data_IF_041177726809
#
_entry.id   IF_041177726809
#
_cell.length_a   1.000
_cell.length_b   1.000
_cell.length_c   1.000
_cell.angle_alpha   90.00
_cell.angle_beta   90.00
_cell.angle_gamma   90.00
#
_symmetry.space_group_name_H-M   'P 1'
#
loop_
_entity.id
_entity.type
_entity.pdbx_description
1 polymer ?
#
# COMPACT_ATOMS: atom_id res chain seq x y z
N UNK A 1 3.31 -8.28 25.32
CA UNK A 1 3.09 -9.25 24.87
C UNK A 1 2.78 -9.36 23.02
N UNK A 2 3.48 -10.16 22.09
CA UNK A 2 3.04 -10.60 20.81
C UNK A 2 2.14 -11.98 20.73
N UNK A 3 1.15 -12.18 20.56
CA UNK A 3 -0.12 -13.31 20.03
C UNK A 3 0.31 -13.65 18.64
N UNK A 4 0.49 -15.33 18.48
CA UNK A 4 0.71 -15.80 17.29
C UNK A 4 -0.32 -16.13 17.04
N UNK A 5 -1.01 -15.74 15.64
CA UNK A 5 -2.31 -16.22 15.04
C UNK A 5 -1.89 -17.33 13.73
N UNK A 6 -2.79 -18.22 13.67
CA UNK A 6 -1.96 -19.13 12.31
C UNK A 6 -3.41 -19.32 11.39
N UNK A 7 -3.31 -18.92 10.08
CA UNK A 7 -4.77 -18.21 9.43
C UNK A 7 -4.44 -19.87 8.38
N UNK A 8 -5.02 -20.72 7.94
CA UNK A 8 -5.55 -21.78 6.88
C UNK A 8 -5.61 -20.97 5.69
N UNK A 9 -4.67 -21.39 4.48
CA UNK A 9 -4.86 -20.55 3.03
C UNK A 9 -4.44 -21.81 2.40
N UNK A 10 -4.82 -21.06 1.04
CA UNK A 10 -5.17 -22.14 -0.03
C UNK A 10 -3.19 -21.73 -0.72
N UNK A 11 -2.80 -22.94 -1.55
CA UNK A 11 -1.42 -22.93 -1.65
C UNK A 11 -1.17 -21.30 -2.40
N UNK A 12 -2.21 -20.77 -3.27
CA UNK A 12 -2.18 -20.11 -4.31
C UNK A 12 -1.84 -18.76 -3.76
N UNK A 13 -3.13 -18.77 -2.47
CA UNK A 13 -3.10 -17.31 -1.97
C UNK A 13 -1.70 -17.67 -1.17
N UNK A 14 -1.16 -18.44 -0.39
CA UNK A 14 0.16 -18.66 0.20
C UNK A 14 1.06 -17.83 -0.08
N UNK A 15 1.49 -18.57 -1.69
CA UNK A 15 2.15 -18.12 -2.25
C UNK A 15 2.22 -16.50 -3.45
N UNK A 16 0.96 -16.15 -3.50
CA UNK A 16 1.06 -14.59 -3.94
C UNK A 16 1.28 -13.93 -2.67
N UNK A 17 0.75 -14.20 -1.65
CA UNK A 17 1.44 -13.26 -0.12
C UNK A 17 3.12 -13.22 0.02
N UNK A 18 3.77 -14.67 -0.50
CA UNK A 18 4.92 -14.78 -0.21
C UNK A 18 5.70 -13.72 -1.65
N UNK A 19 5.27 -13.32 -2.05
CA UNK A 19 5.57 -12.90 -3.23
C UNK A 19 5.30 -11.58 -3.44
N UNK A 20 4.32 -10.97 -2.92
CA UNK A 20 3.60 -9.87 -2.30
C UNK A 20 4.57 -9.21 -1.28
N UNK A 21 5.22 -10.02 -0.55
CA UNK A 21 6.01 -9.26 0.76
C UNK A 21 7.22 -9.67 0.23
N UNK A 22 7.67 -9.98 -0.26
CA UNK A 22 8.66 -10.19 -0.66
C UNK A 22 9.33 -8.53 -1.93
N UNK A 23 8.30 -8.61 -2.96
CA UNK A 23 8.14 -7.07 -3.30
C UNK A 23 8.66 -5.77 -2.88
N UNK A 24 7.78 -5.83 -1.61
CA UNK A 24 7.64 -4.39 -0.58
C UNK A 24 8.71 -4.83 0.85
N UNK A 25 9.71 -5.89 0.65
CA UNK A 25 10.73 -6.11 1.52
C UNK A 25 9.92 -6.41 2.91
N UNK A 26 8.87 -6.76 3.33
CA UNK A 26 8.23 -7.21 4.51
C UNK A 26 7.88 -8.93 4.61
N UNK A 27 8.19 -9.16 6.02
CA UNK A 27 7.53 -10.14 6.18
C UNK A 27 6.39 -10.56 5.94
N UNK A 28 5.75 -11.86 5.47
CA UNK A 28 3.79 -12.13 5.15
C UNK A 28 3.42 -11.84 6.69
N UNK A 29 3.42 -12.04 7.77
CA UNK A 29 3.00 -11.68 9.35
C UNK A 29 2.75 -10.33 9.37
N UNK A 30 3.85 -9.38 8.66
CA UNK A 30 3.93 -7.21 8.90
C UNK A 30 2.56 -7.37 7.85
N UNK A 31 2.57 -8.03 6.51
CA UNK A 31 1.54 -7.48 5.26
C UNK A 31 0.61 -7.91 5.73
N UNK A 32 0.17 -9.25 6.61
CA UNK A 32 -1.18 -9.22 6.78
C UNK A 32 -1.50 -8.66 8.23
N UNK A 33 -0.59 -8.27 8.77
CA UNK A 33 -0.96 -7.25 10.22
C UNK A 33 -1.17 -6.23 9.84
N UNK A 34 -0.38 -5.37 9.10
CA UNK A 34 -1.29 -4.00 8.74
C UNK A 34 -2.27 -4.24 7.14
N UNK A 35 -2.43 -5.22 6.72
CA UNK A 35 -3.69 -5.39 6.05
C UNK A 35 -4.62 -5.25 7.01
N UNK A 36 -4.98 -6.26 7.69
CA UNK A 36 -5.64 -6.18 8.64
C UNK A 36 -6.04 -4.97 9.25
N UNK A 37 -5.25 -3.93 9.86
CA UNK A 37 -5.13 -2.94 10.40
C UNK A 37 -6.06 -2.01 9.07
N UNK A 38 -5.43 -2.05 8.64
CA UNK A 38 -5.98 -0.54 7.30
C UNK A 38 -7.34 -1.14 7.08
N UNK A 39 -8.06 -2.63 6.91
CA UNK A 39 -9.32 -2.96 7.18
C UNK A 39 -10.08 -2.60 8.02
N UNK A 40 -9.87 -2.46 9.45
CA UNK A 40 -10.39 -2.24 10.77
C UNK A 40 -10.62 -0.48 10.71
N UNK A 41 -9.50 0.00 10.24
CA UNK A 41 -9.02 1.78 10.67
C UNK A 41 -10.00 2.39 9.43
N UNK A 42 -10.07 1.73 8.09
CA UNK A 42 -10.54 2.25 7.45
C UNK A 42 -12.05 2.36 7.20
N UNK A 43 -12.61 0.85 7.75
CA UNK A 43 -14.27 0.68 8.13
C UNK A 43 -14.61 1.37 9.38
N UNK A 44 -13.32 1.65 10.45
CA UNK A 44 -14.57 2.44 11.74
C UNK A 44 -15.32 3.83 11.02
N UNK A 45 -14.43 4.24 9.97
CA UNK A 45 -15.20 5.73 9.51
C UNK A 45 -16.17 5.45 9.27
N UNK A 46 -16.96 4.56 8.90
CA UNK A 46 -17.99 4.37 8.15
C UNK A 46 -19.24 3.08 8.81
N UNK A 47 -18.88 2.18 9.91
CA UNK A 47 -19.29 1.38 10.45
C UNK A 47 -18.75 1.51 12.14
N UNK A 48 -20.54 1.68 12.71
CA UNK A 48 -20.25 1.86 13.89
C UNK A 48 -19.84 0.92 15.18
N UNK A 49 -20.20 -0.44 14.64
CA UNK A 49 -19.67 -1.55 14.96
C UNK A 49 -18.36 -1.66 15.64
N UNK A 50 -17.28 -1.46 14.16
CA UNK A 50 -15.81 -0.92 14.27
C UNK A 50 -15.17 0.12 15.03
N UNK A 51 -15.96 0.84 14.89
CA UNK A 51 -15.62 2.33 15.78
C UNK A 51 -15.63 1.84 17.21
N UNK A 52 -16.57 1.29 17.44
CA UNK A 52 -17.23 1.24 18.83
C UNK A 52 -16.15 -0.20 19.23
N UNK A 53 -15.71 -1.01 19.08
CA UNK A 53 -14.65 -2.04 18.27
C UNK A 53 -13.47 -2.06 19.34
N UNK A 54 -13.27 -0.47 18.48
CA UNK A 54 -12.08 0.16 18.73
C UNK A 54 -11.73 0.39 19.61
N UNK A 55 -12.70 1.81 20.13
CA UNK A 55 -12.72 2.36 21.76
C UNK A 55 -12.90 1.60 22.71
N UNK A 56 -13.44 0.48 22.53
CA UNK A 56 -13.67 -0.86 23.83
C UNK A 56 -12.18 -1.06 24.09
N UNK A 57 -11.58 -1.59 23.01
CA UNK A 57 -9.92 -2.26 22.77
C UNK A 57 -9.16 -0.77 23.64
N UNK A 58 -9.48 0.37 23.23
CA UNK A 58 -8.72 1.23 24.12
C UNK A 58 -7.74 1.34 22.07
N UNK A 59 -8.24 1.19 21.55
CA UNK A 59 -7.22 1.15 19.57
C UNK A 59 -7.18 2.71 19.13
N UNK A 60 -6.70 3.69 19.49
CA UNK A 60 -7.15 4.94 18.45
C UNK A 60 -6.68 4.86 17.09
N UNK A 61 -7.94 5.50 16.71
CA UNK A 61 -7.82 5.49 15.20
C UNK A 61 -6.42 5.79 14.24
N UNK A 62 -6.08 5.26 13.49
CA UNK A 62 -4.71 5.50 12.59
C UNK A 62 -5.00 6.67 11.79
N UNK A 63 -4.13 7.84 12.28
CA UNK A 63 -4.19 8.94 11.54
C UNK A 63 -4.37 9.13 9.90
N UNK A 64 -4.32 7.78 9.40
CA UNK A 64 -4.20 8.39 8.02
C UNK A 64 -5.44 7.30 7.44
N UNK A 65 -7.03 7.00 8.57
CA UNK A 65 -8.02 6.16 8.08
C UNK A 65 -8.58 6.83 7.22
N UNK A 66 -8.89 8.67 7.52
CA UNK A 66 -9.38 9.39 6.41
C UNK A 66 -9.17 9.53 5.17
N UNK A 67 -7.38 9.29 4.85
CA UNK A 67 -7.10 9.66 3.84
C UNK A 67 -7.17 8.81 2.75
N UNK A 68 -7.77 9.39 1.44
CA UNK A 68 -7.97 8.45 -0.03
C UNK A 68 -6.56 7.41 -0.04
N UNK A 69 -5.80 7.44 -0.13
CA UNK A 69 -4.60 6.70 -0.13
C UNK A 69 -4.07 5.80 0.72
N UNK A 70 -4.96 5.57 1.73
CA UNK A 70 -5.03 4.26 2.98
C UNK A 70 -5.36 3.10 2.60
N UNK A 71 -4.59 2.83 2.26
CA UNK A 71 -4.66 1.22 1.47
C UNK A 71 -3.25 0.47 0.70
N UNK A 72 -3.97 0.04 -0.57
CA UNK A 72 -2.79 -0.49 -1.31
C UNK A 72 -1.96 0.47 -1.77
N UNK A 73 -1.88 1.96 -1.74
CA UNK A 73 -0.52 2.58 -2.10
C UNK A 73 0.22 2.99 -0.52
N UNK A 74 -0.20 2.49 0.48
CA UNK A 74 0.90 2.80 1.51
C UNK A 74 2.05 2.55 1.30
N UNK A 75 2.29 0.99 1.35
CA UNK A 75 3.44 0.19 1.22
C UNK A 75 4.81 0.74 -0.04
N UNK A 76 4.15 1.11 -0.65
CA UNK A 76 4.55 2.17 -1.68
C UNK A 76 5.22 3.47 -1.62
N UNK A 77 4.32 4.10 -0.24
CA UNK A 77 4.44 5.60 -0.05
C UNK A 77 5.15 6.01 0.53
N UNK A 78 6.61 7.19 0.26
CA UNK A 78 7.81 7.70 0.71
C UNK A 78 7.07 8.29 1.97
N UNK A 79 5.56 8.85 2.47
CA UNK A 79 5.50 9.43 3.67
C UNK A 79 4.93 8.62 4.55
N UNK A 80 5.20 7.20 4.56
CA UNK A 80 4.51 6.30 5.26
C UNK A 80 4.25 6.40 7.12
N UNK A 81 5.48 7.45 7.02
CA UNK A 81 6.56 7.37 8.87
C UNK A 81 5.50 8.63 9.15
N UNK A 82 5.51 9.59 8.23
CA UNK A 82 4.90 10.83 8.66
C UNK A 82 3.53 10.79 8.51
N UNK A 83 2.55 9.95 7.88
CA UNK A 83 1.66 9.83 7.45
C UNK A 83 1.22 8.84 9.11
N UNK A 84 1.83 7.95 9.77
CA UNK A 84 1.71 7.48 10.99
C UNK A 84 1.23 8.42 12.22
N UNK A 85 2.39 9.94 12.28
CA UNK A 85 2.45 10.65 13.28
C UNK A 85 1.23 11.79 12.85
N UNK A 86 0.74 11.72 11.99
CA UNK A 86 -0.31 12.12 11.57
C UNK A 86 0.32 14.34 10.80
N UNK A 87 1.60 14.25 10.90
CA UNK A 87 2.03 15.09 10.55
C UNK A 87 2.43 16.10 8.46
N UNK A 88 2.39 15.05 8.31
CA UNK A 88 2.21 15.12 6.41
C UNK A 88 0.72 15.09 6.26
N UNK A 89 0.35 16.34 5.95
CA UNK A 89 -1.45 16.09 5.28
C UNK A 89 -1.49 16.13 3.99
N UNK A 90 -0.82 15.54 2.95
CA UNK A 90 -1.18 15.08 1.44
C UNK A 90 -1.52 13.18 1.54
N UNK A 91 -1.82 13.40 -0.09
CA UNK A 91 -1.85 12.29 -0.08
C UNK A 91 -0.44 11.31 -0.66
N UNK A 92 -0.94 10.20 -1.16
CA UNK A 92 0.28 9.29 -2.00
C UNK A 92 1.28 9.92 -2.62
N UNK A 93 2.98 9.40 -2.38
CA UNK A 93 4.16 9.65 -3.24
C UNK A 93 4.76 8.53 -3.20
N UNK A 94 4.80 8.12 -4.48
CA UNK A 94 5.44 6.39 -4.39
C UNK A 94 7.46 7.13 -4.08
N UNK A 95 7.46 6.12 -3.48
CA UNK A 95 9.21 6.44 -3.04
C UNK A 95 9.47 5.86 -4.40
N UNK A 96 10.90 6.76 -4.97
CA UNK A 96 11.67 6.51 -6.35
C UNK A 96 11.99 5.03 -6.61
N UNK A 97 13.04 4.12 -5.16
CA UNK A 97 13.12 3.13 -5.49
C UNK A 97 12.11 2.10 -5.75
N UNK A 98 10.77 2.48 -5.19
CA UNK A 98 9.89 1.31 -5.53
C UNK A 98 9.29 1.91 -7.24
N UNK A 99 9.51 2.95 -7.67
CA UNK A 99 9.11 3.20 -9.01
C UNK A 99 10.13 2.79 -10.03
N UNK A 100 11.20 2.47 -9.74
CA UNK A 100 12.38 1.89 -10.38
C UNK A 100 11.58 0.58 -10.87
N UNK A 101 11.19 0.13 -9.98
CA UNK A 101 10.31 -1.66 -10.70
C UNK A 101 8.94 -1.42 -11.25
N UNK A 102 8.95 0.02 -11.90
CA UNK A 102 7.38 -0.07 -12.43
C UNK A 102 6.56 -0.26 -11.99
N UNK A 103 5.88 -0.24 -10.49
CA UNK A 103 4.86 -0.85 -10.07
C UNK A 103 3.22 -0.80 -10.12
N UNK A 104 2.93 0.86 -11.24
CA UNK A 104 2.00 1.03 -10.96
C UNK A 104 1.93 0.75 -12.75
N UNK A 105 0.64 0.39 -13.26
CA UNK A 105 -0.16 0.22 -14.71
C UNK A 105 -0.08 2.05 -15.42
N UNK A 106 -0.35 1.94 -16.25
CA UNK A 106 -0.78 3.57 -16.44
C UNK A 106 -1.85 4.19 -15.66
N UNK A 107 -3.00 3.33 -15.85
CA UNK A 107 -4.25 3.96 -15.01
C UNK A 107 -4.07 3.72 -13.54
N UNK A 108 -2.84 3.36 -13.21
CA UNK A 108 -2.45 3.29 -12.01
C UNK A 108 -1.86 4.78 -11.17
N UNK A 109 -0.91 5.46 -12.51
CA UNK A 109 -0.37 6.39 -12.68
C UNK A 109 -1.52 7.71 -12.46
N UNK A 110 -2.39 7.40 -13.46
CA UNK A 110 -3.56 8.43 -13.45
C UNK A 110 -4.43 8.47 -12.57
N UNK A 111 -4.49 7.22 -11.56
CA UNK A 111 -5.13 7.79 -10.16
C UNK A 111 -4.40 8.38 -9.49
N UNK A 112 -2.87 7.96 -9.33
CA UNK A 112 -2.20 8.83 -8.00
C UNK A 112 -2.04 9.97 -8.65
N UNK A 113 -2.07 10.38 -9.79
CA UNK A 113 -1.97 11.83 -10.16
C UNK A 113 -3.55 12.67 -10.03
N UNK A 114 -4.31 12.34 -10.36
CA UNK A 114 -5.64 12.62 -10.33
C UNK A 114 -6.12 12.81 -8.49
N UNK A 115 -5.66 11.94 -7.57
CA UNK A 115 -5.56 12.19 -6.58
C UNK A 115 -5.01 13.45 -5.59
N UNK A 116 -3.57 13.04 -6.31
CA UNK A 116 -3.00 14.17 -6.22
C UNK A 116 -3.01 16.09 -6.44
N UNK A 117 -3.68 15.96 -7.62
CA UNK A 117 -4.43 17.04 -8.26
C UNK A 117 -5.53 17.58 -7.32
N UNK A 118 -6.34 16.60 -7.00
CA UNK A 118 -7.80 16.74 -6.00
C UNK A 118 -7.21 17.30 -4.58
N UNK A 119 -6.20 17.22 -4.28
CA UNK A 119 -5.66 17.58 -2.99
C UNK A 119 -4.69 19.09 -3.25
N UNK A 120 -4.76 19.54 -3.82
CA UNK A 120 -3.53 20.85 -4.38
C UNK A 120 -2.14 20.24 -4.69
N UNK A 121 -1.64 19.33 -4.44
CA UNK A 121 -0.50 18.44 -4.58
C UNK A 121 0.18 18.71 -6.24
N UNK A 122 1.10 18.87 -6.36
CA UNK A 122 1.98 18.40 -7.52
C UNK A 122 2.04 17.15 -7.97
N UNK A 123 1.11 16.56 -9.20
CA UNK A 123 1.32 15.39 -9.76
C UNK A 123 3.06 14.82 -9.70
N UNK A 124 3.25 13.49 -9.40
CA UNK A 124 4.23 12.85 -9.33
C UNK A 124 4.78 12.35 -11.04
N UNK A 125 3.27 12.12 -11.67
CA UNK A 125 3.12 11.72 -12.81
C UNK A 125 2.60 12.61 -13.78
N UNK A 126 2.97 12.83 -14.90
CA UNK A 126 2.33 13.98 -16.11
C UNK A 126 2.16 12.85 -17.20
N UNK A 127 0.88 13.62 -17.96
CA UNK A 127 0.27 13.11 -18.88
C UNK A 127 1.36 12.02 -19.78
N UNK A 128 2.70 13.77 -20.55
CA UNK A 128 3.29 12.39 -21.54
C UNK A 128 4.17 11.39 -20.58
N UNK A 129 4.34 11.75 -19.74
CA UNK A 129 5.00 10.37 -19.00
C UNK A 129 4.57 8.64 -18.86
N UNK A 130 2.75 8.84 -19.31
CA UNK A 130 1.91 7.99 -19.47
C UNK A 130 2.17 7.14 -20.82
N UNK A 131 3.07 7.82 -21.70
CA UNK A 131 2.33 7.80 -23.72
C UNK A 131 3.88 6.68 -23.99
N UNK A 132 5.16 6.77 -23.07
CA UNK A 132 6.40 6.27 -23.45
C UNK A 132 5.69 4.21 -23.56
N UNK A 133 5.78 3.74 -24.78
CA UNK A 133 5.78 2.68 -24.73
C UNK A 133 6.75 2.46 -23.59
N UNK A 134 6.51 0.69 -22.81
CA UNK A 134 7.69 0.26 -22.39
C UNK A 134 8.55 0.16 -22.79
N UNK A 135 9.51 -0.03 -23.17
CA UNK A 135 11.06 -0.91 -23.55
C UNK A 135 10.68 -1.92 -22.97
N UNK A 136 10.18 -2.67 -23.37
CA UNK A 136 9.57 -4.15 -22.60
C UNK A 136 11.21 -4.84 -22.23
N UNK A 137 11.57 -4.56 -20.97
CA UNK A 137 11.96 -5.40 -20.08
C UNK A 137 10.93 -6.90 -19.95
N UNK A 138 11.14 -7.40 -21.08
CA UNK A 138 9.79 -8.66 -21.27
C UNK A 138 9.40 -9.26 -19.51
N UNK A 139 8.03 -9.70 -19.37
CA UNK A 139 7.88 -10.14 -18.35
C UNK A 139 8.39 -10.90 -17.43
N UNK A 140 9.82 -11.42 -17.79
CA UNK A 140 10.00 -12.81 -17.54
C UNK A 140 11.53 -12.66 -16.76
N UNK A 141 11.94 -11.37 -16.98
CA UNK A 141 13.17 -10.92 -16.84
C UNK A 141 13.31 -10.15 -14.88
N UNK A 142 11.98 -10.04 -14.54
CA UNK A 142 12.40 -9.05 -13.00
C UNK A 142 11.12 -10.40 -12.19
N UNK A 143 11.36 -11.11 -12.69
CA UNK A 143 10.94 -12.51 -11.51
C UNK A 143 11.87 -13.74 -11.45
N UNK A 144 13.38 -13.76 -12.77
CA UNK A 144 14.32 -14.25 -11.93
C UNK A 144 15.41 -13.57 -10.98
N UNK A 145 15.70 -12.40 -10.84
CA UNK A 145 16.04 -12.05 -9.88
C UNK A 145 15.29 -12.49 -8.17
N UNK A 146 14.07 -13.07 -8.43
CA UNK A 146 13.41 -13.23 -7.15
C UNK A 146 13.27 -14.36 -6.95
N UNK A 147 14.05 -15.31 -7.50
CA UNK A 147 13.78 -17.20 -7.52
C UNK A 147 14.99 -17.66 -7.12
N UNK A 148 15.99 -17.14 -6.68
CA UNK A 148 17.37 -17.38 -5.98
C UNK A 148 17.28 -17.59 -4.61
N UNK A 149 16.57 -18.65 -4.04
CA UNK A 149 17.35 -18.90 -2.67
C UNK A 149 16.90 -20.77 -2.65
#
# INVERSE_FOLDING_TARGET
MTKRTVVPMSDDCHAALKQYAAFYGMSMSEVLYNCTRMQFHTQALNCQFVDDMLDKLDIPLDKRAGKECFTALCFGCKHLTACKTGVYKGVVEMNDKLMKRNPLKPSGKQIVADMQIRHGQRPQFFKEEWQKPDDAASDQDVLADAFTI
#
